data_IF_576865248263
#
_entry.id   IF_576865248263
#
_cell.length_a   1.000
_cell.length_b   1.000
_cell.length_c   1.000
_cell.angle_alpha   90.00
_cell.angle_beta   90.00
_cell.angle_gamma   90.00
#
_symmetry.space_group_name_H-M   'P 1'
#
loop_
_entity.id
_entity.type
_entity.pdbx_description
1 polymer ?
#
# COMPACT_ATOMS: atom_id res chain seq x y z
N UNK A 1 -6.42 6.79 -21.93
CA UNK A 1 -6.96 6.98 -20.61
C UNK A 1 -8.22 8.00 -19.99
N UNK A 2 -9.61 7.32 -19.98
CA UNK A 2 -10.42 8.15 -19.63
C UNK A 2 -10.43 8.85 -18.25
N UNK A 3 -11.39 9.74 -18.07
CA UNK A 3 -12.08 10.24 -16.50
C UNK A 3 -11.61 9.56 -15.06
N UNK A 4 -13.00 8.26 -15.59
CA UNK A 4 -12.32 7.32 -14.54
C UNK A 4 -11.63 6.76 -14.02
N UNK A 5 -10.68 6.01 -15.21
CA UNK A 5 -9.71 5.14 -14.51
C UNK A 5 -8.66 6.53 -14.43
N UNK A 6 -8.82 7.83 -14.68
CA UNK A 6 -7.69 9.09 -14.05
C UNK A 6 -8.04 9.10 -12.79
N UNK A 7 -9.16 9.32 -12.46
CA UNK A 7 -9.84 9.46 -11.11
C UNK A 7 -9.69 8.38 -9.73
N UNK A 8 -9.73 6.98 -10.25
CA UNK A 8 -9.37 5.76 -9.82
C UNK A 8 -7.92 5.68 -9.13
N UNK A 9 -6.80 5.89 -10.47
CA UNK A 9 -5.44 5.94 -10.03
C UNK A 9 -4.96 7.26 -8.86
N UNK A 10 -5.12 7.83 -9.33
CA UNK A 10 -5.62 9.26 -8.00
C UNK A 10 -5.99 9.13 -6.68
N UNK A 11 -6.87 8.11 -6.48
CA UNK A 11 -7.37 7.89 -5.58
C UNK A 11 -6.48 6.88 -4.44
N UNK A 12 -5.81 5.61 -5.42
CA UNK A 12 -5.42 4.84 -4.63
C UNK A 12 -3.99 5.44 -4.39
N UNK A 13 -3.08 5.81 -5.45
CA UNK A 13 -2.00 6.94 -5.11
C UNK A 13 -2.62 7.46 -3.92
N UNK A 14 -3.30 8.21 -3.89
CA UNK A 14 -3.32 9.26 -2.53
C UNK A 14 -3.59 8.33 -0.58
N UNK A 15 -4.02 7.36 -1.34
CA UNK A 15 -4.53 6.33 -0.30
C UNK A 15 -3.05 5.72 0.07
N UNK A 16 -2.12 5.37 -1.02
CA UNK A 16 -1.34 4.88 -0.19
C UNK A 16 -0.19 5.47 -0.04
N UNK A 17 -0.09 6.83 -0.31
CA UNK A 17 0.63 8.11 0.18
C UNK A 17 0.84 7.96 1.74
N UNK A 18 -1.07 8.36 2.11
CA UNK A 18 -1.30 8.27 3.12
C UNK A 18 -0.98 6.99 4.58
N UNK A 19 -1.15 5.84 3.30
CA UNK A 19 -0.67 4.58 4.30
C UNK A 19 0.60 4.82 4.64
N UNK A 20 1.64 4.68 3.82
CA UNK A 20 3.02 5.28 4.07
C UNK A 20 3.18 5.98 4.87
N UNK A 21 2.96 7.25 4.70
CA UNK A 21 3.20 8.33 6.17
C UNK A 21 2.76 7.75 7.58
N UNK A 22 1.49 6.91 7.69
CA UNK A 22 1.09 6.53 8.79
C UNK A 22 1.77 5.44 9.25
N UNK A 23 1.94 4.07 8.25
CA UNK A 23 3.17 3.20 8.40
C UNK A 23 4.79 4.07 9.54
N UNK A 24 5.29 5.36 8.67
CA UNK A 24 6.32 5.94 9.28
C UNK A 24 6.80 6.17 10.51
N UNK A 25 5.31 6.34 10.37
CA UNK A 25 5.12 7.68 12.09
C UNK A 25 5.09 6.51 12.79
N UNK A 26 4.01 5.62 12.55
CA UNK A 26 4.10 4.44 13.95
C UNK A 26 5.73 3.68 14.07
N UNK A 27 6.14 3.29 12.69
CA UNK A 27 7.40 2.85 13.34
C UNK A 27 8.88 4.00 13.76
N UNK A 28 8.70 4.66 13.75
CA UNK A 28 9.33 5.46 14.09
C UNK A 28 9.15 5.76 16.10
N UNK A 29 7.99 5.37 16.64
CA UNK A 29 7.46 5.63 18.02
C UNK A 29 8.10 3.68 18.71
N UNK A 30 8.51 3.99 19.75
CA UNK A 30 9.38 2.84 20.11
C UNK A 30 8.67 1.98 21.52
N UNK A 31 6.97 1.70 21.28
CA UNK A 31 5.82 1.51 21.95
C UNK A 31 5.19 0.42 21.17
N UNK A 32 5.72 -1.28 21.26
CA UNK A 32 5.64 -2.35 20.28
C UNK A 32 4.31 -2.41 20.14
N UNK A 33 3.76 -2.56 21.13
CA UNK A 33 2.58 -3.44 21.77
C UNK A 33 1.03 -3.10 20.86
N UNK A 34 0.77 -1.36 21.21
CA UNK A 34 -0.35 -1.20 20.37
C UNK A 34 -0.16 -0.49 19.39
N UNK A 35 1.17 -0.73 18.51
CA UNK A 35 1.36 -0.39 17.24
C UNK A 35 1.83 -1.66 16.07
N UNK A 36 1.88 -2.42 16.56
CA UNK A 36 1.82 -3.49 15.93
C UNK A 36 0.18 -3.93 14.68
N UNK A 37 -1.28 -3.82 16.00
CA UNK A 37 -2.02 -3.97 15.31
C UNK A 37 -2.41 -2.63 14.17
N UNK A 38 -1.75 -1.43 14.20
CA UNK A 38 -2.05 -0.42 13.63
C UNK A 38 -1.03 -0.41 12.31
N UNK A 39 0.17 -0.93 12.70
CA UNK A 39 0.43 -1.40 11.48
C UNK A 39 0.08 -2.54 10.46
N UNK A 40 -0.87 -3.63 11.16
CA UNK A 40 -1.58 -4.81 10.55
C UNK A 40 -2.66 -4.02 9.76
N UNK A 41 -2.91 -3.17 10.02
CA UNK A 41 -4.87 -2.38 9.43
C UNK A 41 -4.15 -1.75 8.13
N UNK A 42 -2.64 -1.31 8.50
CA UNK A 42 -2.41 -0.56 7.00
C UNK A 42 -1.92 -1.77 6.11
N UNK A 43 -1.23 -2.23 6.83
CA UNK A 43 -0.69 -3.82 5.57
C UNK A 43 -1.96 -4.21 4.56
N UNK A 44 -3.17 -4.35 5.73
CA UNK A 44 -4.49 -4.70 5.07
C UNK A 44 -5.22 -4.11 4.06
N UNK A 45 -4.96 -2.42 4.30
CA UNK A 45 -5.31 -1.60 3.01
C UNK A 45 -4.65 -1.68 2.20
N UNK A 46 -3.20 -2.17 1.95
CA UNK A 46 -2.81 -2.44 1.03
C UNK A 46 -3.01 -3.02 0.08
N UNK A 47 -3.25 -4.25 1.01
CA UNK A 47 -3.58 -5.92 0.07
C UNK A 47 -4.84 -5.52 -0.27
N UNK A 48 -5.56 -4.83 0.07
CA UNK A 48 -7.48 -4.09 -0.17
C UNK A 48 -7.08 -3.72 -1.53
N UNK A 49 -6.21 -2.64 -1.86
CA UNK A 49 -5.67 -1.72 -2.87
C UNK A 49 -5.13 -2.74 -4.11
N UNK A 50 -4.39 -3.29 -3.83
CA UNK A 50 -3.64 -4.53 -4.37
C UNK A 50 -5.22 -5.40 -5.47
N UNK A 51 -5.76 -6.32 -4.53
CA UNK A 51 -6.65 -6.73 -5.04
C UNK A 51 -7.92 -5.60 -5.85
N UNK A 52 -8.10 -4.70 -5.82
CA UNK A 52 -9.17 -3.54 -6.51
C UNK A 52 -8.13 -3.45 -7.57
N UNK A 53 -6.92 -3.23 -7.51
CA UNK A 53 -6.36 -3.10 -8.69
C UNK A 53 -6.07 -3.91 -10.25
N UNK A 54 -5.77 -5.76 -9.27
CA UNK A 54 -5.99 -6.95 -9.88
C UNK A 54 -7.56 -6.65 -10.51
N UNK A 55 -8.46 -6.48 -9.61
CA UNK A 55 -10.19 -6.42 -10.34
C UNK A 55 -10.55 -5.11 -11.48
N UNK A 56 -9.55 -4.60 -11.71
CA UNK A 56 -9.65 -3.29 -12.69
C UNK A 56 -8.70 -3.71 -13.73
N UNK A 57 -7.70 -4.31 -13.72
CA UNK A 57 -6.95 -5.07 -14.64
C UNK A 57 -7.46 -6.31 -15.34
N UNK A 58 -8.75 -7.04 -14.46
CA UNK A 58 -9.38 -8.24 -15.09
C UNK A 58 -10.13 -8.14 -16.12
N UNK A 59 -10.54 -7.04 -15.72
CA UNK A 59 -12.67 -6.02 -16.33
C UNK A 59 -11.36 -5.23 -17.73
N UNK A 60 -10.83 -4.56 -18.20
CA UNK A 60 -9.93 -3.88 -18.89
C UNK A 60 -9.38 -4.87 -19.62
N UNK A 61 -9.95 -4.42 -21.22
CA UNK A 61 -9.17 -5.35 -21.91
C UNK A 61 -8.13 -5.09 -22.99
N UNK A 62 -7.44 -3.28 -22.29
CA UNK A 62 -6.46 -2.66 -22.60
C UNK A 62 -5.42 -2.67 -21.57
N UNK A 63 -4.24 -2.71 -21.55
CA UNK A 63 -3.18 -2.94 -20.83
C UNK A 63 -2.82 -1.25 -20.50
N UNK A 64 -3.26 -1.15 -19.17
CA UNK A 64 -2.62 0.69 -18.93
C UNK A 64 -1.60 0.84 -18.30
N UNK A 65 -0.97 1.09 -18.36
CA UNK A 65 0.71 0.90 -17.81
C UNK A 65 1.11 2.22 -16.67
N UNK A 66 -0.02 2.61 -16.06
CA UNK A 66 -0.15 3.35 -15.11
C UNK A 66 -0.81 2.74 -13.86
N UNK A 67 -1.26 1.84 -14.09
CA UNK A 67 -1.96 1.07 -13.44
C UNK A 67 -1.14 -0.40 -12.95
N UNK A 68 -0.27 -0.82 -14.23
CA UNK A 68 0.40 -1.92 -13.22
C UNK A 68 2.08 -1.05 -12.71
N UNK A 69 2.19 0.12 -13.00
CA UNK A 69 3.20 1.09 -12.52
C UNK A 69 2.75 1.10 -10.82
N UNK A 70 1.30 1.32 -10.89
CA UNK A 70 0.61 1.53 -9.38
C UNK A 70 0.39 0.90 -8.99
N UNK A 71 0.23 -0.79 -9.44
CA UNK A 71 0.75 -2.01 -8.24
C UNK A 71 2.09 -2.32 -8.41
N UNK A 72 2.60 -2.02 -8.94
CA UNK A 72 4.49 -2.56 -8.52
C UNK A 72 4.67 -1.30 -7.42
N UNK A 73 4.22 -0.66 -7.09
CA UNK A 73 4.44 0.97 -5.95
C UNK A 73 3.87 0.47 -4.74
N UNK A 74 2.14 -0.47 -5.01
CA UNK A 74 2.18 -0.78 -3.88
C UNK A 74 3.13 -2.21 -3.13
N UNK A 75 3.07 -3.12 -4.03
CA UNK A 75 3.70 -4.14 -3.94
C UNK A 75 5.02 -3.45 -2.95
N UNK A 76 6.13 -2.74 -3.84
CA UNK A 76 7.16 -1.96 -3.37
C UNK A 76 7.22 -1.82 -1.45
N UNK A 77 5.86 -0.89 -1.35
CA UNK A 77 5.27 -0.06 -0.39
C UNK A 77 5.08 -1.34 0.98
N UNK A 78 4.51 -2.41 0.21
CA UNK A 78 3.90 -3.50 1.30
C UNK A 78 5.47 -3.65 1.87
N UNK A 79 6.39 -4.43 1.29
CA UNK A 79 7.43 -4.88 1.62
C UNK A 79 8.83 -4.17 2.22
N UNK A 80 8.63 -2.92 1.78
CA UNK A 80 9.26 -1.75 2.79
C UNK A 80 8.73 -1.59 4.43
N UNK A 81 7.53 -1.73 4.66
CA UNK A 81 6.87 -1.29 5.59
C UNK A 81 6.67 -2.72 6.58
N UNK A 82 6.43 -3.86 5.72
CA UNK A 82 7.06 -5.52 6.53
C UNK A 82 8.71 -5.53 6.82
N UNK A 83 9.81 -5.23 6.10
CA UNK A 83 10.98 -5.27 6.14
C UNK A 83 11.23 -4.36 7.38
N UNK A 84 10.74 -2.84 7.50
CA UNK A 84 11.06 -2.10 8.80
C UNK A 84 10.59 -2.79 9.53
N UNK A 85 9.12 -3.75 10.28
CA UNK A 85 8.54 -4.19 10.92
C UNK A 85 9.47 -5.62 11.22
N UNK A 86 9.67 -6.28 10.64
CA UNK A 86 10.98 -7.80 10.79
C UNK A 86 11.54 -7.03 11.53
N UNK A 87 12.82 -5.84 11.32
CA UNK A 87 13.66 -4.97 11.62
C UNK A 87 13.75 -4.96 13.09
N UNK A 88 12.17 -4.33 13.42
CA UNK A 88 11.91 -4.11 14.97
C UNK A 88 11.86 -5.23 15.62
N UNK A 89 11.41 -6.16 15.13
CA UNK A 89 10.95 -7.37 15.90
C UNK A 89 12.49 -8.08 16.03
N UNK A 90 13.53 -8.24 15.13
CA UNK A 90 14.60 -9.20 15.25
C UNK A 90 15.94 -8.11 16.24
N UNK A 91 15.42 -6.71 15.85
CA UNK A 91 17.08 -6.25 16.44
C UNK A 91 16.22 -5.90 18.63
N UNK A 92 15.42 -6.78 19.02
CA UNK A 92 14.82 -7.33 20.12
C UNK A 92 16.13 -8.52 20.60
#
# INVERSE_FOLDING_TARGET
MDLDTKKFIKMIDNKLKISIIEADEILGYYDERKYSESLQVILQNIDIMREIINIYLMLDTKPIPEIKQLQEELISAQANIELKQNKLIVNM
#
